data_IF_903040672501
#
_entry.id   IF_903040672501
#
_cell.length_a   1.000
_cell.length_b   1.000
_cell.length_c   1.000
_cell.angle_alpha   90.00
_cell.angle_beta   90.00
_cell.angle_gamma   90.00
#
_symmetry.space_group_name_H-M   'P 1'
#
loop_
_entity.id
_entity.type
_entity.pdbx_description
1 polymer ?
#
# COMPACT_ATOMS: atom_id res chain seq x y z
N UNK A 1 44.21 30.45 51.71
CA UNK A 1 43.20 30.42 50.75
C UNK A 1 43.68 29.50 49.60
N UNK A 2 43.63 28.59 49.68
CA UNK A 2 43.67 27.42 48.83
C UNK A 2 42.25 26.47 48.00
N UNK A 3 41.19 26.76 48.17
CA UNK A 3 40.38 25.71 48.27
C UNK A 3 38.85 26.54 47.34
N UNK A 4 39.42 26.93 46.32
CA UNK A 4 38.00 27.52 45.38
C UNK A 4 37.82 26.78 44.07
N UNK A 5 39.69 26.52 43.32
CA UNK A 5 39.39 26.14 42.25
C UNK A 5 38.90 24.59 41.33
N UNK A 6 39.70 23.58 42.40
CA UNK A 6 39.38 22.51 41.65
C UNK A 6 37.81 22.05 42.15
N UNK A 7 36.66 23.04 42.26
CA UNK A 7 35.98 22.66 42.32
C UNK A 7 34.66 23.33 41.28
N UNK A 8 34.88 24.98 40.83
CA UNK A 8 34.95 25.06 39.83
C UNK A 8 35.38 24.84 38.29
N UNK A 9 36.86 23.73 38.35
CA UNK A 9 36.91 22.88 37.40
C UNK A 9 36.20 22.23 37.16
N UNK A 10 35.88 21.05 38.12
CA UNK A 10 34.90 19.98 38.16
C UNK A 10 33.00 20.51 37.54
N UNK A 11 32.64 21.90 37.83
CA UNK A 11 31.36 22.21 37.41
C UNK A 11 31.65 22.75 36.20
N UNK A 12 32.47 22.90 35.81
CA UNK A 12 32.50 22.77 33.94
C UNK A 12 32.70 22.20 33.27
N UNK A 13 33.23 21.11 33.80
CA UNK A 13 33.47 19.97 32.80
C UNK A 13 32.21 19.16 32.93
N UNK A 14 31.50 19.46 33.68
CA UNK A 14 29.93 18.60 33.89
C UNK A 14 28.91 19.62 32.82
N UNK A 15 29.05 20.88 32.29
CA UNK A 15 28.39 21.78 31.42
C UNK A 15 28.87 21.50 30.24
N UNK A 16 30.34 21.14 29.99
CA UNK A 16 30.49 21.00 28.52
C UNK A 16 30.41 19.21 28.10
N UNK A 17 29.64 18.24 28.74
CA UNK A 17 29.26 17.45 28.60
C UNK A 17 27.73 17.43 28.09
N UNK A 18 26.85 18.31 28.20
CA UNK A 18 25.76 18.85 28.16
C UNK A 18 25.64 19.96 26.99
N UNK A 19 26.70 20.35 26.86
CA UNK A 19 26.62 21.12 25.15
C UNK A 19 27.17 20.47 23.78
N UNK A 20 26.61 19.31 23.64
CA UNK A 20 26.72 18.68 21.99
C UNK A 20 25.59 19.92 21.76
N UNK A 21 25.68 20.04 20.51
CA UNK A 21 25.17 20.47 19.83
C UNK A 21 24.02 19.42 19.93
N UNK A 22 22.51 19.35 19.85
CA UNK A 22 21.11 18.98 19.58
C UNK A 22 21.11 19.60 18.08
N UNK A 23 21.89 19.20 17.13
CA UNK A 23 21.33 18.94 15.93
C UNK A 23 19.85 18.43 15.74
N UNK A 24 18.83 18.73 16.61
CA UNK A 24 17.47 18.76 16.08
C UNK A 24 17.89 18.88 14.43
N UNK A 25 18.17 17.54 14.22
CA UNK A 25 18.21 17.63 12.37
C UNK A 25 16.92 18.65 12.24
N UNK A 26 16.90 19.51 11.49
CA UNK A 26 15.60 19.75 11.03
C UNK A 26 14.92 18.56 10.35
N UNK A 27 13.63 18.21 10.79
CA UNK A 27 12.95 16.84 10.39
C UNK A 27 13.10 17.21 9.13
N UNK A 28 13.66 16.68 7.81
CA UNK A 28 13.63 16.89 6.54
C UNK A 28 11.80 17.15 6.33
N UNK A 29 11.63 18.19 6.15
CA UNK A 29 9.98 18.07 5.69
C UNK A 29 9.98 17.43 4.18
N UNK A 30 9.47 15.98 4.51
CA UNK A 30 9.65 15.09 2.85
C UNK A 30 8.18 15.05 1.86
N UNK A 31 8.40 15.20 1.02
CA UNK A 31 7.63 15.45 -0.39
C UNK A 31 6.21 14.04 0.22
N UNK A 32 5.44 14.79 -0.51
CA UNK A 32 3.86 13.76 -0.60
C UNK A 32 4.10 12.55 -1.07
N UNK A 33 4.76 11.24 -0.10
CA UNK A 33 5.15 9.92 -0.73
C UNK A 33 5.45 8.81 0.46
N UNK A 34 6.74 9.72 1.49
CA UNK A 34 7.05 9.29 2.30
C UNK A 34 6.00 8.46 3.65
N UNK A 35 6.24 7.57 3.79
CA UNK A 35 5.77 6.81 4.84
C UNK A 35 6.18 7.19 6.26
N UNK A 36 5.29 7.31 7.47
CA UNK A 36 5.48 7.52 8.56
C UNK A 36 5.97 6.32 9.16
N UNK A 37 7.26 5.65 9.60
CA UNK A 37 7.58 4.29 9.53
C UNK A 37 8.88 4.50 10.91
N UNK A 38 8.33 4.65 11.96
CA UNK A 38 9.57 4.91 13.11
C UNK A 38 10.65 3.80 12.68
N UNK A 39 11.52 3.83 12.74
CA UNK A 39 13.12 2.31 12.31
C UNK A 39 11.80 1.29 13.18
N UNK A 40 11.31 1.44 14.44
CA UNK A 40 10.81 0.26 15.17
C UNK A 40 9.95 -0.42 13.98
N UNK A 41 9.25 0.27 13.65
CA UNK A 41 8.06 -0.20 12.61
C UNK A 41 8.36 -1.29 11.22
N UNK A 42 9.19 -0.06 11.60
CA UNK A 42 10.79 -0.40 10.01
C UNK A 42 11.33 -2.17 10.26
N UNK A 43 11.87 -2.39 11.21
CA UNK A 43 12.01 -3.66 12.04
C UNK A 43 11.13 -4.22 12.11
N UNK A 44 10.11 -4.19 12.16
CA UNK A 44 8.96 -5.29 12.02
C UNK A 44 8.42 -5.44 11.16
N UNK A 45 8.54 -5.19 9.99
CA UNK A 45 8.19 -5.59 8.47
C UNK A 45 8.62 -6.73 8.41
N UNK A 46 6.78 -7.66 7.64
CA UNK A 46 6.81 -8.85 7.07
C UNK A 46 6.51 -9.09 5.87
N UNK A 47 7.50 -9.14 4.31
CA UNK A 47 6.84 -9.42 3.45
C UNK A 47 5.81 -10.16 3.75
N UNK A 48 4.72 -10.71 3.04
CA UNK A 48 3.46 -11.21 2.87
C UNK A 48 3.30 -12.04 1.85
N UNK A 49 3.76 -11.01 0.88
CA UNK A 49 3.70 -11.81 -0.36
C UNK A 49 4.95 -11.07 -1.38
N UNK A 50 5.42 -11.68 -2.09
CA UNK A 50 6.11 -10.98 -3.56
C UNK A 50 6.14 -11.91 -4.86
N UNK A 51 5.86 -11.00 -5.44
CA UNK A 51 5.70 -11.74 -7.24
C UNK A 51 6.82 -12.59 -7.62
N UNK A 52 6.82 -13.55 -8.46
CA UNK A 52 7.98 -14.14 -9.03
C UNK A 52 7.89 -13.44 -10.88
N UNK A 53 7.22 -12.54 -10.74
CA UNK A 53 7.96 -11.97 -12.39
C UNK A 53 8.51 -11.38 -12.31
N UNK A 54 9.20 -11.22 -13.44
CA UNK A 54 10.55 -9.93 -13.57
C UNK A 54 9.80 -8.88 -13.79
N UNK A 55 9.79 -7.86 -12.74
CA UNK A 55 8.91 -6.43 -13.20
C UNK A 55 10.08 -5.56 -12.57
N UNK A 56 10.95 -5.73 -13.09
CA UNK A 56 12.38 -4.69 -12.13
C UNK A 56 12.49 -3.87 -13.13
N UNK A 57 12.13 -3.78 -14.50
CA UNK A 57 12.34 -2.57 -15.37
C UNK A 57 10.93 -2.25 -15.84
N UNK A 58 9.58 -2.52 -15.11
CA UNK A 58 8.23 -1.94 -14.90
C UNK A 58 8.30 -0.88 -13.92
N UNK A 59 8.06 0.67 -14.70
CA UNK A 59 8.71 1.70 -14.27
C UNK A 59 7.24 2.72 -15.13
N UNK A 60 6.73 3.34 -13.95
CA UNK A 60 5.89 4.25 -14.14
C UNK A 60 6.51 5.97 -13.91
N UNK A 61 6.08 6.77 -14.19
CA UNK A 61 6.09 7.96 -14.42
C UNK A 61 5.09 8.49 -12.88
N UNK A 62 5.69 8.62 -11.77
CA UNK A 62 4.81 8.86 -10.72
C UNK A 62 3.91 10.40 -10.95
N UNK A 63 4.00 11.03 -11.90
CA UNK A 63 3.28 12.32 -11.41
C UNK A 63 2.25 12.05 -13.17
N UNK A 64 1.80 10.88 -13.37
CA UNK A 64 1.10 10.64 -14.59
C UNK A 64 0.06 9.81 -13.96
N UNK A 65 -0.70 9.92 -13.88
CA UNK A 65 -2.54 9.59 -13.73
C UNK A 65 -2.53 7.72 -14.57
N UNK A 66 -2.62 7.12 -13.80
CA UNK A 66 -3.00 5.28 -14.27
C UNK A 66 -4.36 5.37 -14.67
N UNK A 67 -4.50 5.39 -16.49
CA UNK A 67 -6.13 5.38 -15.99
C UNK A 67 -6.91 4.19 -16.31
N UNK A 68 -8.17 4.76 -15.53
CA UNK A 68 -9.00 3.81 -15.00
C UNK A 68 -8.29 2.83 -13.88
N UNK A 69 -7.58 3.46 -13.29
CA UNK A 69 -6.98 2.45 -12.06
C UNK A 69 -7.57 2.42 -10.78
N UNK A 70 -8.32 1.46 -10.40
CA UNK A 70 -9.16 1.14 -9.54
C UNK A 70 -8.65 -0.23 -8.52
N UNK A 71 -8.41 0.00 -7.58
CA UNK A 71 -7.76 -0.83 -6.15
C UNK A 71 -8.87 -1.00 -5.01
N UNK A 72 -9.10 -2.38 -4.73
CA UNK A 72 -9.68 -2.40 -3.14
C UNK A 72 -9.24 -3.71 -2.53
N UNK A 73 -9.76 -3.60 -1.27
CA UNK A 73 -9.07 -4.59 -0.31
C UNK A 73 -10.50 -5.16 0.15
N UNK A 74 -10.44 -6.71 0.71
CA UNK A 74 -11.82 -7.05 1.53
C UNK A 74 -11.48 -7.90 2.20
N UNK A 75 -12.26 -8.86 3.35
CA UNK A 75 -12.19 -9.83 4.08
C UNK A 75 -13.17 -10.80 3.52
N UNK A 76 -12.69 -12.10 2.90
CA UNK A 76 -14.25 -12.67 2.10
C UNK A 76 -14.99 -13.24 3.14
N UNK A 77 -14.79 -13.04 4.59
CA UNK A 77 -15.90 -13.51 5.88
C UNK A 77 -16.45 -12.82 5.86
N UNK A 78 -16.27 -11.24 5.92
CA UNK A 78 -17.07 -10.13 6.09
C UNK A 78 -18.18 -9.97 4.62
N UNK A 79 -17.76 -10.21 3.73
CA UNK A 79 -18.29 -10.40 1.82
C UNK A 79 -19.32 -11.75 1.92
N UNK A 80 -18.79 -12.76 2.89
CA UNK A 80 -19.90 -13.82 2.86
C UNK A 80 -21.06 -13.12 3.38
N UNK A 81 -21.37 -12.44 3.87
CA UNK A 81 -22.48 -11.74 4.13
C UNK A 81 -23.36 -11.02 3.55
N UNK A 82 -22.94 -10.14 1.72
CA UNK A 82 -23.05 -9.27 1.42
C UNK A 82 -23.75 -10.61 0.07
N UNK A 83 -25.42 -10.52 0.24
CA UNK A 83 -26.33 -11.28 -0.78
C UNK A 83 -25.92 -11.94 -2.11
N UNK A 84 -26.06 -12.67 -2.21
CA UNK A 84 -26.16 -13.09 -3.80
C UNK A 84 -27.57 -12.38 -4.69
N UNK A 85 -27.74 -10.86 -4.56
CA UNK A 85 -28.30 -10.42 -5.40
C UNK A 85 -27.25 -10.66 -7.33
N UNK A 86 -27.83 -11.45 -8.02
CA UNK A 86 -27.89 -11.41 -9.16
C UNK A 86 -27.30 -10.27 -9.79
N UNK A 87 -26.19 -10.27 -10.44
CA UNK A 87 -25.83 -9.60 -11.49
C UNK A 87 -26.76 -8.51 -12.50
N UNK A 88 -27.11 -7.21 -12.56
CA UNK A 88 -28.06 -6.70 -13.30
C UNK A 88 -27.40 -7.04 -14.49
N UNK A 89 -27.94 -7.47 -15.90
CA UNK A 89 -27.29 -8.07 -16.80
C UNK A 89 -26.26 -7.25 -17.64
N UNK A 90 -24.83 -7.62 -17.21
CA UNK A 90 -23.83 -7.15 -17.84
C UNK A 90 -23.79 -6.49 -19.01
N UNK A 91 -24.13 -5.04 -19.47
CA UNK A 91 -23.95 -4.00 -20.57
C UNK A 91 -23.44 -2.76 -19.67
N UNK A 92 -22.04 -3.30 -20.00
CA UNK A 92 -20.76 -1.81 -19.81
C UNK A 92 -20.45 -1.70 -18.25
N UNK A 93 -19.49 -2.85 -17.54
CA UNK A 93 -18.84 -2.14 -16.78
C UNK A 93 -18.09 -0.98 -16.61
N UNK A 94 -18.71 -0.05 -16.19
CA UNK A 94 -18.45 1.55 -16.88
C UNK A 94 -17.71 1.92 -15.29
N UNK A 95 -18.47 2.18 -14.15
CA UNK A 95 -17.77 2.64 -12.98
C UNK A 95 -16.60 1.67 -12.60
N UNK A 96 -15.55 2.46 -11.16
CA UNK A 96 -15.38 1.78 -10.48
C UNK A 96 -15.97 0.57 -9.26
N UNK A 97 -17.26 1.53 -9.15
CA UNK A 97 -17.92 0.70 -7.75
C UNK A 97 -18.14 -0.80 -8.33
N UNK A 98 -18.73 -0.36 -9.95
CA UNK A 98 -19.10 -2.26 -10.55
C UNK A 98 -18.00 -3.15 -10.52
N UNK A 99 -16.67 -2.81 -10.80
CA UNK A 99 -15.49 -3.23 -10.91
C UNK A 99 -15.07 -4.11 -9.82
N UNK A 100 -15.34 -3.12 -8.48
CA UNK A 100 -15.19 -3.40 -6.84
C UNK A 100 -15.93 -4.58 -6.63
N UNK A 101 -17.71 -4.45 -7.19
CA UNK A 101 -18.56 -5.29 -6.67
C UNK A 101 -18.44 -6.38 -7.50
N UNK A 102 -18.10 -6.64 -9.28
CA UNK A 102 -17.27 -7.63 -9.45
C UNK A 102 -16.52 -8.51 -8.87
N UNK A 103 -15.78 -7.76 -8.68
CA UNK A 103 -14.13 -8.46 -7.73
C UNK A 103 -14.48 -9.66 -6.61
N UNK A 104 -15.14 -8.31 -5.72
CA UNK A 104 -15.96 -9.07 -4.64
C UNK A 104 -16.67 -10.60 -4.60
N UNK A 105 -17.57 -9.91 -6.13
CA UNK A 105 -18.29 -11.43 -6.26
C UNK A 105 -17.14 -12.61 -6.83
N UNK A 106 -16.57 -12.10 -7.84
CA UNK A 106 -15.56 -13.28 -8.00
C UNK A 106 -14.40 -13.68 -7.26
N UNK A 107 -13.99 -13.15 -6.41
CA UNK A 107 -12.99 -13.57 -5.22
C UNK A 107 -13.91 -13.77 -4.01
N UNK A 108 -14.72 -13.89 -3.97
CA UNK A 108 -15.48 -14.48 -2.28
C UNK A 108 -15.71 -15.99 -2.55
N UNK A 109 -15.56 -16.77 -3.37
CA UNK A 109 -15.35 -18.06 -3.55
C UNK A 109 -14.56 -19.17 -3.00
N UNK A 110 -14.12 -20.16 -3.38
CA UNK A 110 -13.21 -21.15 -3.02
C UNK A 110 -11.97 -20.90 -3.38
N UNK A 111 -11.19 -21.01 -2.67
CA UNK A 111 -9.93 -20.72 -3.26
C UNK A 111 -9.34 -19.34 -2.76
N UNK A 112 -10.43 -18.29 -1.63
CA UNK A 112 -9.96 -17.38 -1.30
C UNK A 112 -10.74 -17.01 -0.09
N UNK A 113 -11.13 -18.26 0.72
CA UNK A 113 -12.12 -18.58 2.13
C UNK A 113 -10.93 -17.97 2.65
N UNK A 114 -11.61 -17.60 3.83
CA UNK A 114 -10.44 -16.66 4.98
C UNK A 114 -9.36 -15.74 4.28
N UNK A 115 -9.28 -15.13 3.53
CA UNK A 115 -8.47 -14.04 3.08
C UNK A 115 -8.71 -13.21 2.97
N UNK A 116 -7.77 -11.99 3.21
CA UNK A 116 -7.93 -10.69 2.69
C UNK A 116 -7.30 -10.19 1.52
N UNK A 117 -8.41 -10.66 0.53
CA UNK A 117 -8.51 -10.07 -1.00
C UNK A 117 -8.29 -8.71 -1.36
N UNK A 118 -6.54 -8.69 -1.68
CA UNK A 118 -6.04 -7.34 -2.42
C UNK A 118 -6.28 -7.26 -3.61
N UNK A 119 -7.02 -6.43 -4.55
CA UNK A 119 -7.43 -6.30 -5.77
C UNK A 119 -7.16 -4.77 -6.19
N UNK A 120 -6.01 -5.08 -7.43
CA UNK A 120 -5.77 -3.50 -8.39
C UNK A 120 -6.23 -4.59 -10.20
N UNK A 121 -7.09 -3.36 -10.25
CA UNK A 121 -7.07 -3.12 -12.04
C UNK A 121 -6.21 -1.90 -12.57
N UNK A 122 -6.33 -1.76 -14.15
CA UNK A 122 -5.98 -0.56 -14.72
C UNK A 122 -6.83 -0.87 -16.29
N UNK A 123 -7.19 0.02 -16.75
CA UNK A 123 -7.80 0.10 -17.88
C UNK A 123 -6.84 0.90 -19.46
N UNK A 124 -6.36 -0.58 -20.22
CA UNK A 124 -5.06 -0.30 -20.73
C UNK A 124 -5.59 0.43 -21.92
N UNK A 125 -6.94 0.78 -22.41
CA UNK A 125 -7.40 1.51 -23.56
C UNK A 125 -6.80 0.85 -25.14
N UNK A 126 -6.93 -0.43 -25.12
CA UNK A 126 -6.38 -1.20 -26.36
C UNK A 126 -4.40 -1.38 -26.90
N UNK A 127 -3.96 -0.91 -25.59
CA UNK A 127 -2.25 -1.01 -25.56
C UNK A 127 -1.80 -2.07 -25.07
N UNK A 128 -0.88 -2.07 -24.99
CA UNK A 128 0.18 -3.38 -23.80
C UNK A 128 0.76 -2.85 -22.32
N UNK A 129 -0.45 -1.79 -21.91
CA UNK A 129 0.30 -1.92 -20.48
C UNK A 129 -0.32 -3.26 -20.17
N UNK A 130 0.69 -3.26 -18.75
CA UNK A 130 0.16 -3.90 -17.85
C UNK A 130 0.79 -3.87 -16.38
N UNK A 131 -0.26 -4.59 -15.28
CA UNK A 131 -0.11 -4.24 -13.63
C UNK A 131 -0.20 -5.31 -13.59
N UNK A 132 0.78 -5.75 -12.15
CA UNK A 132 0.62 -6.79 -11.16
C UNK A 132 0.78 -6.13 -9.53
N UNK A 133 0.81 -6.71 -9.03
CA UNK A 133 0.97 -6.49 -7.18
C UNK A 133 1.80 -7.45 -7.59
N UNK A 134 3.20 -6.82 -6.89
CA UNK A 134 4.57 -6.95 -6.72
C UNK A 134 5.18 -7.80 -5.80
N UNK A 135 4.14 -6.92 -4.32
CA UNK A 135 4.75 -6.97 -2.94
C UNK A 135 4.05 -6.89 -2.26
N UNK A 136 3.61 -7.25 -1.39
CA UNK A 136 2.63 -6.57 -0.02
C UNK A 136 3.59 -7.23 1.10
N UNK A 137 3.78 -5.80 1.85
CA UNK A 137 3.98 -6.02 3.25
C UNK A 137 3.14 -5.54 4.89
N UNK A 138 3.88 -5.83 5.64
CA UNK A 138 2.68 -5.52 7.00
C UNK A 138 3.88 -4.85 7.88
N UNK A 139 3.33 -3.53 8.16
CA UNK A 139 4.17 -2.99 9.35
C UNK A 139 3.00 -3.17 10.64
N UNK A 140 3.22 -3.47 11.48
CA UNK A 140 1.94 -3.62 12.34
C UNK A 140 0.53 -3.61 12.04
N UNK A 141 -0.14 -2.78 12.19
CA UNK A 141 -1.62 -2.45 10.92
C UNK A 141 -1.53 -1.76 10.14
N UNK A 142 -0.43 -1.38 9.31
CA UNK A 142 -0.60 -0.97 8.17
C UNK A 142 -0.06 -2.37 6.96
N UNK A 143 -0.97 -2.29 5.95
CA UNK A 143 -0.27 -3.18 4.81
C UNK A 143 0.14 -2.05 3.71
N UNK A 144 1.24 -2.31 3.04
CA UNK A 144 1.48 -1.88 1.78
C UNK A 144 1.62 -2.68 0.59
N UNK A 145 0.96 -2.54 -0.15
CA UNK A 145 0.63 -3.33 -1.43
C UNK A 145 1.68 -2.20 -2.26
N UNK A 146 2.65 -3.08 -3.31
CA UNK A 146 3.45 -2.68 -4.05
C UNK A 146 2.50 -3.15 -5.40
N UNK A 147 2.54 -2.28 -6.46
CA UNK A 147 1.72 -2.09 -7.79
C UNK A 147 2.79 -1.98 -8.86
N UNK A 148 3.54 -3.27 -9.41
CA UNK A 148 3.99 -2.58 -10.84
C UNK A 148 3.33 -2.27 -12.03
N UNK A 149 3.48 -1.32 -12.51
CA UNK A 149 2.70 -0.95 -13.60
C UNK A 149 3.66 -0.36 -14.73
N UNK A 150 3.50 -1.30 -15.79
CA UNK A 150 4.15 -1.21 -17.55
C UNK A 150 2.98 -0.12 -18.02
N UNK A 151 3.37 1.30 -17.74
CA UNK A 151 2.23 2.06 -18.81
C UNK A 151 1.89 1.76 -19.95
N UNK A 152 0.76 2.03 -20.95
CA UNK A 152 0.39 1.81 -22.29
C UNK A 152 1.28 3.28 -22.87
N UNK A 153 2.50 3.32 -23.45
CA UNK A 153 2.53 4.44 -23.89
C UNK A 153 1.79 5.52 -24.81
N UNK A 154 0.96 6.16 -24.47
CA UNK A 154 0.26 6.87 -25.92
C UNK A 154 -0.90 7.87 -24.78
N UNK A 155 -1.03 8.91 -25.86
CA UNK A 155 -2.14 9.83 -25.32
C UNK A 155 -3.38 8.89 -25.44
N UNK A 156 -4.45 9.17 -24.82
CA UNK A 156 -6.11 8.28 -24.61
C UNK A 156 -6.25 8.58 -25.43
N UNK A 157 -6.29 7.40 -26.44
CA UNK A 157 -7.28 7.70 -27.44
C UNK A 157 -8.49 6.97 -27.12
N UNK A 158 -9.72 7.32 -28.06
CA UNK A 158 -10.73 6.85 -27.55
C UNK A 158 -11.16 5.14 -28.36
N UNK A 159 -10.09 4.45 -28.40
CA UNK A 159 -10.04 3.17 -28.36
C UNK A 159 -11.27 2.03 -27.01
N UNK A 160 -11.33 0.89 -27.09
CA UNK A 160 -11.96 0.08 -26.27
C UNK A 160 -11.22 -0.35 -24.91
N UNK A 161 -11.20 -0.15 -24.14
CA UNK A 161 -10.81 -0.19 -22.88
C UNK A 161 -10.78 -1.96 -22.42
N UNK A 162 -9.81 -2.56 -22.62
CA UNK A 162 -9.26 -3.53 -21.97
C UNK A 162 -8.99 -3.42 -20.38
N UNK A 163 -9.22 -4.68 -19.73
CA UNK A 163 -9.04 -4.14 -18.33
C UNK A 163 -7.86 -5.54 -17.85
N UNK A 164 -6.88 -4.95 -17.60
CA UNK A 164 -5.85 -5.83 -16.72
C UNK A 164 -6.02 -5.75 -15.10
N UNK A 165 -6.22 -6.97 -14.45
CA UNK A 165 -6.14 -6.84 -13.15
C UNK A 165 -5.28 -7.93 -12.53
N UNK A 166 -5.10 -7.71 -10.87
CA UNK A 166 -3.87 -8.56 -10.46
C UNK A 166 -4.29 -8.50 -8.95
N UNK A 167 -4.73 -9.97 -8.23
CA UNK A 167 -5.48 -10.18 -7.46
C UNK A 167 -4.15 -11.04 -6.21
N UNK A 168 -4.14 -10.28 -5.40
CA UNK A 168 -3.31 -11.02 -4.34
C UNK A 168 -4.43 -11.92 -2.69
N UNK A 169 -4.61 -13.19 -2.67
CA UNK A 169 -5.11 -13.33 -1.24
C UNK A 169 -4.13 -13.38 0.09
N UNK A 170 -4.20 -12.81 1.23
CA UNK A 170 -3.46 -13.19 2.01
C UNK A 170 -4.71 -13.82 3.14
N UNK A 171 -4.02 -14.92 3.48
CA UNK A 171 -4.80 -16.04 4.91
C UNK A 171 -5.08 -14.54 6.31
N UNK A 172 -6.16 -14.40 6.58
CA UNK A 172 -6.57 -13.93 7.24
C UNK A 172 -5.97 -13.94 8.50
N UNK A 173 -5.23 -15.13 8.96
CA UNK A 173 -4.70 -16.10 10.36
C UNK A 173 -3.47 -15.25 10.41
N UNK A 174 -2.69 -14.61 9.19
CA UNK A 174 -1.44 -13.64 9.07
C UNK A 174 -1.91 -12.23 9.13
N UNK A 175 -2.75 -11.77 9.60
CA UNK A 175 -2.76 -10.69 9.88
C UNK A 175 -3.61 -10.37 11.62
N UNK A 176 -3.75 -9.02 11.94
CA UNK A 176 -4.01 -8.46 13.30
C UNK A 176 -5.44 -9.38 13.73
N UNK A 177 -6.10 -9.69 14.21
CA UNK A 177 -6.77 -10.19 14.84
C UNK A 177 -8.05 -9.48 14.68
N UNK A 178 -7.85 -8.19 15.66
CA UNK A 178 -8.95 -6.99 15.59
C UNK A 178 -8.98 -6.22 15.11
N UNK A 179 -9.92 -4.89 14.68
CA UNK A 179 -9.49 -3.51 14.71
C UNK A 179 -9.56 -3.13 12.98
N UNK A 180 -9.30 -2.02 12.60
CA UNK A 180 -9.22 -1.52 11.36
C UNK A 180 -7.50 -1.91 10.68
N UNK A 181 -7.31 -2.73 9.78
CA UNK A 181 -6.50 -2.38 8.41
C UNK A 181 -5.82 -1.09 7.65
N UNK A 182 -4.98 -0.34 7.72
CA UNK A 182 -5.06 0.63 6.69
C UNK A 182 -4.15 -0.11 5.73
N UNK A 183 -4.70 0.47 4.34
CA UNK A 183 -4.12 -0.28 3.38
C UNK A 183 -3.75 0.69 2.26
N UNK A 184 -2.61 0.60 1.94
CA UNK A 184 -1.91 1.73 0.64
C UNK A 184 -1.78 1.09 -0.53
N UNK A 185 -2.12 1.15 -1.37
CA UNK A 185 -1.59 1.09 -2.90
C UNK A 185 0.03 2.00 -3.45
N UNK A 186 0.96 1.57 -3.77
CA UNK A 186 2.03 2.15 -4.10
C UNK A 186 2.36 1.69 -5.17
N UNK A 187 2.89 2.72 -6.08
CA UNK A 187 3.76 1.96 -7.47
C UNK A 187 5.30 1.33 -6.84
N UNK A 188 6.02 1.09 -8.21
CA UNK A 188 7.39 0.69 -7.59
C UNK A 188 8.23 1.67 -6.74
N UNK A 189 7.76 2.63 -7.35
CA UNK A 189 9.14 4.34 -6.95
C UNK A 189 8.30 4.94 -5.37
N UNK A 190 6.97 4.30 -4.96
CA UNK A 190 6.75 4.67 -3.81
C UNK A 190 5.38 5.63 -3.48
N UNK A 191 5.25 6.09 -4.68
CA UNK A 191 4.14 7.10 -5.14
C UNK A 191 2.43 5.84 -4.78
N UNK A 192 2.04 7.05 -4.21
CA UNK A 192 0.45 6.71 -3.25
C UNK A 192 -0.48 6.54 -4.52
N UNK A 193 -1.04 5.21 -4.97
CA UNK A 193 -2.06 4.60 -5.58
C UNK A 193 -3.38 5.35 -5.22
N UNK A 194 -3.70 4.35 -4.19
CA UNK A 194 -4.84 4.55 -3.68
C UNK A 194 -4.45 3.72 -1.85
N UNK A 195 -5.33 4.71 -0.74
CA UNK A 195 -5.67 4.20 0.39
C UNK A 195 -7.11 3.89 0.59
N UNK A 196 -7.03 3.33 2.19
CA UNK A 196 -8.28 2.57 2.78
C UNK A 196 -8.17 2.06 3.45
N UNK A 197 -8.77 1.78 4.40
CA UNK A 197 -9.30 1.15 5.75
C UNK A 197 -10.40 0.03 5.23
N UNK A 198 -9.64 -1.17 5.73
CA UNK A 198 -10.53 -2.83 6.25
C UNK A 198 -10.62 -2.79 7.66
N UNK A 199 -11.69 -3.14 7.94
CA UNK A 199 -12.35 -3.42 8.94
C UNK A 199 -12.30 -4.93 9.00
N UNK A 200 -11.06 -5.64 9.92
CA UNK A 200 -11.17 -6.99 10.53
C UNK A 200 -12.56 -7.32 11.39
N UNK A 201 -13.37 -8.28 10.99
CA UNK A 201 -14.11 -8.44 11.77
C UNK A 201 -14.11 -10.42 12.08
N UNK A 202 -13.11 -10.57 12.97
CA UNK A 202 -12.98 -11.55 13.31
C UNK A 202 -12.96 -11.71 14.70
#
# INVERSE_FOLDING_TARGET
MQYGWKRAAAIALVLAVCAGPAYAAEHNKLADGELFVSEEMNATGKVLYQTTADVSKWDHDSEKAIPGFVATAFDTDVISQINSDELPGVKKISSAEEQIKAAQQKYSGKGYEHSLVLYASMATQGQNGQLTISKVERFGRLINVTVAVNDPTGAQTAGEAITQDSVVAIPLKKLPQFGNLRIRFVDATGHGLADMDAALQR
#
